data_IF_798134731374
#
_entry.id   IF_798134731374
#
_cell.length_a   1.000
_cell.length_b   1.000
_cell.length_c   1.000
_cell.angle_alpha   90.00
_cell.angle_beta   90.00
_cell.angle_gamma   90.00
#
_symmetry.space_group_name_H-M   'P 1'
#
loop_
_entity.id
_entity.type
_entity.pdbx_description
1 polymer ?
#
# COMPACT_ATOMS: atom_id res chain seq x y z
N UNK A 1 26.27 -11.53 5.61
CA UNK A 1 25.11 -10.29 5.70
C UNK A 1 25.54 -9.78 7.29
N UNK A 2 25.67 -10.76 8.54
CA UNK A 2 25.63 -10.54 10.00
C UNK A 2 27.40 -9.72 10.14
N UNK A 3 28.19 -10.19 9.33
CA UNK A 3 29.68 -9.44 9.50
C UNK A 3 29.84 -7.84 8.62
N UNK A 4 28.82 -7.46 7.63
CA UNK A 4 29.11 -6.65 7.15
C UNK A 4 28.07 -5.48 8.20
N UNK A 5 27.29 -5.98 8.79
CA UNK A 5 26.17 -4.97 9.96
C UNK A 5 26.98 -4.80 11.25
N UNK A 6 27.71 -5.73 11.64
CA UNK A 6 28.71 -6.11 12.88
C UNK A 6 29.93 -5.07 12.86
N UNK A 7 30.49 -4.88 10.91
CA UNK A 7 31.32 -3.69 10.97
C UNK A 7 31.50 -2.36 11.86
N UNK A 8 32.44 -1.99 12.59
CA UNK A 8 33.01 -0.81 13.24
C UNK A 8 32.48 0.36 13.03
N UNK A 9 32.62 0.67 11.41
CA UNK A 9 32.24 1.76 10.34
C UNK A 9 31.00 2.19 10.73
N UNK A 10 29.87 0.29 10.26
CA UNK A 10 28.46 1.29 9.87
C UNK A 10 27.84 1.16 11.35
N UNK A 11 28.39 0.47 12.45
CA UNK A 11 27.80 0.56 13.68
C UNK A 11 28.53 2.07 14.18
N UNK A 12 29.45 2.74 14.16
CA UNK A 12 29.58 3.54 14.40
C UNK A 12 27.89 5.34 13.00
N UNK A 13 28.19 4.65 12.08
CA UNK A 13 27.21 5.64 10.84
C UNK A 13 26.24 5.62 11.52
N UNK A 14 25.67 4.43 11.73
CA UNK A 14 23.98 4.10 12.75
C UNK A 14 24.20 4.99 13.87
N UNK A 15 24.90 4.76 14.89
CA UNK A 15 24.90 5.40 16.07
C UNK A 15 24.79 6.99 16.06
N UNK A 16 25.60 7.38 15.42
CA UNK A 16 25.64 9.16 14.99
C UNK A 16 23.99 9.83 14.52
N UNK A 17 23.34 8.91 13.67
CA UNK A 17 22.40 9.34 12.83
C UNK A 17 21.36 9.05 13.37
N UNK A 18 21.03 8.96 14.89
CA UNK A 18 20.44 8.59 15.49
C UNK A 18 19.18 7.35 15.32
N UNK A 19 19.96 6.50 14.41
CA UNK A 19 19.24 5.04 13.87
C UNK A 19 18.64 4.34 14.62
N UNK A 20 17.73 3.39 14.98
CA UNK A 20 17.72 2.11 15.88
C UNK A 20 17.90 0.97 14.94
N UNK A 21 18.46 0.18 15.22
CA UNK A 21 19.13 -1.19 14.79
C UNK A 21 18.15 -2.25 15.27
N UNK A 22 17.51 -3.31 14.50
CA UNK A 22 16.47 -4.00 15.20
C UNK A 22 17.39 -6.02 13.95
N UNK A 23 17.58 -6.20 15.11
CA UNK A 23 17.98 -7.89 14.06
C UNK A 23 16.86 -8.81 14.95
N UNK A 24 16.41 -9.21 13.48
CA UNK A 24 15.23 -10.29 13.60
C UNK A 24 15.22 -11.76 12.81
N UNK A 25 15.11 -13.10 13.47
CA UNK A 25 15.54 -14.22 13.26
C UNK A 25 14.27 -14.59 12.25
N UNK A 26 15.04 -15.00 10.98
CA UNK A 26 14.45 -15.99 9.68
C UNK A 26 13.23 -16.59 10.40
N UNK A 27 12.34 -16.80 10.72
CA UNK A 27 11.37 -17.69 10.99
C UNK A 27 11.27 -17.75 12.21
N UNK A 28 11.19 -16.46 12.80
CA UNK A 28 10.61 -16.49 14.01
C UNK A 28 9.50 -15.73 14.59
N UNK A 29 8.75 -15.81 15.62
CA UNK A 29 7.26 -15.18 15.34
C UNK A 29 7.20 -13.47 15.59
N UNK A 30 8.64 -12.49 15.74
CA UNK A 30 9.05 -11.35 15.11
C UNK A 30 8.83 -10.99 13.70
N UNK A 31 9.69 -12.09 13.39
CA UNK A 31 9.75 -11.99 11.83
C UNK A 31 8.40 -12.19 11.03
N UNK A 32 7.63 -12.86 11.36
CA UNK A 32 6.31 -12.96 11.08
C UNK A 32 5.44 -11.73 11.15
N UNK A 33 5.33 -11.39 12.43
CA UNK A 33 4.58 -9.98 12.58
C UNK A 33 5.51 -9.09 11.58
N UNK A 34 6.43 -8.58 11.49
CA UNK A 34 7.17 -7.87 10.59
C UNK A 34 6.87 -7.93 9.15
N UNK A 35 6.80 -9.06 8.50
CA UNK A 35 6.52 -9.34 7.61
C UNK A 35 5.23 -8.95 7.46
N UNK A 36 4.04 -9.31 8.16
CA UNK A 36 2.77 -8.60 8.16
C UNK A 36 2.59 -7.28 7.19
N UNK A 37 3.79 -6.52 7.92
CA UNK A 37 3.22 -5.12 7.68
C UNK A 37 4.50 -4.50 6.43
N UNK A 38 6.17 -5.07 6.06
CA UNK A 38 6.59 -5.41 5.39
C UNK A 38 7.27 -6.72 4.87
N UNK A 39 6.57 -6.97 3.77
CA UNK A 39 6.17 -8.00 3.15
C UNK A 39 8.00 -8.56 2.86
N UNK A 40 8.46 -9.79 3.33
CA UNK A 40 9.68 -9.95 3.29
C UNK A 40 9.86 -11.11 1.83
N UNK A 41 10.65 -10.69 1.15
CA UNK A 41 10.69 -11.59 -0.12
C UNK A 41 11.63 -12.50 -0.07
N UNK A 42 12.83 -11.62 0.67
CA UNK A 42 14.34 -12.42 0.23
C UNK A 42 14.85 -12.58 1.91
N UNK A 43 15.94 -13.28 2.23
CA UNK A 43 16.69 -13.61 3.47
C UNK A 43 18.29 -14.25 3.08
N UNK A 44 19.01 -12.97 3.48
CA UNK A 44 19.08 -12.49 4.29
C UNK A 44 18.29 -10.75 3.91
N UNK A 45 17.78 -9.96 4.28
CA UNK A 45 17.77 -8.05 3.90
C UNK A 45 17.25 -7.62 5.14
N UNK A 46 17.43 -6.26 4.62
CA UNK A 46 17.38 -5.29 5.86
C UNK A 46 17.04 -3.88 5.07
N UNK A 47 15.82 -3.34 5.77
CA UNK A 47 14.79 -1.99 5.60
C UNK A 47 15.50 -1.04 6.26
N UNK A 48 15.04 -0.15 5.66
CA UNK A 48 15.93 1.81 5.90
C UNK A 48 13.83 1.93 6.47
N UNK A 49 12.98 1.86 7.79
CA UNK A 49 11.70 2.41 7.59
C UNK A 49 12.43 4.36 8.33
N UNK A 50 11.57 4.61 7.94
CA UNK A 50 11.41 6.62 8.44
C UNK A 50 10.37 6.11 9.17
N UNK A 51 10.30 7.22 10.01
CA UNK A 51 9.75 7.62 11.30
C UNK A 51 8.13 7.46 11.33
N UNK A 52 7.77 7.78 9.95
CA UNK A 52 6.76 7.98 9.44
C UNK A 52 5.97 6.61 9.28
N UNK A 53 7.00 4.90 9.44
CA UNK A 53 6.60 4.07 9.25
C UNK A 53 6.86 3.51 7.71
N UNK A 54 7.21 4.57 6.39
CA UNK A 54 7.42 4.27 5.08
C UNK A 54 8.53 3.59 5.27
N UNK A 55 9.13 2.47 4.28
CA UNK A 55 9.79 1.97 3.63
C UNK A 55 10.77 2.91 2.75
N UNK A 56 12.13 3.43 3.26
CA UNK A 56 13.14 4.14 2.42
C UNK A 56 13.67 3.41 1.45
N UNK A 57 14.10 2.40 1.79
CA UNK A 57 15.17 1.56 0.83
C UNK A 57 15.29 0.03 1.41
N UNK A 58 15.39 -0.84 0.83
CA UNK A 58 15.40 -2.53 1.01
C UNK A 58 16.36 -3.10 0.31
N UNK A 59 17.13 -3.37 1.26
CA UNK A 59 18.49 -4.34 0.66
C UNK A 59 18.28 -5.81 1.02
N UNK A 60 18.22 -6.06 -0.10
CA UNK A 60 18.43 -7.67 -0.43
C UNK A 60 19.80 -8.09 -0.34
N UNK A 61 19.75 -9.41 0.31
CA UNK A 61 20.85 -10.34 0.03
C UNK A 61 22.39 -9.44 1.01
N UNK A 62 23.48 -9.70 0.39
CA UNK A 62 24.56 -9.61 0.81
C UNK A 62 24.97 -8.31 -0.11
N UNK A 63 25.76 -7.42 1.38
CA UNK A 63 26.09 -6.00 0.87
C UNK A 63 27.45 -6.10 1.46
N UNK A 64 28.75 -5.50 0.75
CA UNK A 64 29.85 -5.30 1.34
C UNK A 64 29.65 -3.89 2.07
N UNK A 65 30.55 -3.71 3.44
CA UNK A 65 30.42 -2.51 4.27
C UNK A 65 30.54 -1.28 3.65
N UNK A 66 31.42 -0.93 2.54
CA UNK A 66 31.33 0.28 2.29
C UNK A 66 30.47 0.47 1.35
N UNK A 67 29.55 -0.67 0.43
CA UNK A 67 28.51 -0.06 -0.29
C UNK A 67 27.13 -0.13 0.53
N UNK A 68 27.73 -0.56 2.11
CA UNK A 68 26.01 -0.68 2.60
C UNK A 68 25.90 0.50 3.78
N UNK A 69 27.42 1.33 3.80
CA UNK A 69 27.53 2.96 4.09
C UNK A 69 26.76 3.55 3.56
N UNK A 70 26.91 3.94 1.91
CA UNK A 70 26.53 4.06 1.14
C UNK A 70 25.25 4.47 1.14
N UNK A 71 25.01 3.41 1.22
CA UNK A 71 23.19 3.22 1.37
C UNK A 71 22.70 3.68 2.60
N UNK A 72 23.42 3.60 3.74
CA UNK A 72 22.69 4.41 4.77
C UNK A 72 22.86 5.89 4.44
N UNK A 73 24.21 6.64 3.82
CA UNK A 73 24.12 7.60 3.72
C UNK A 73 23.17 8.32 2.89
N UNK A 74 22.57 7.37 1.42
CA UNK A 74 21.62 7.88 0.81
C UNK A 74 20.25 7.95 1.72
N UNK A 75 19.86 7.40 2.41
CA UNK A 75 18.49 6.46 2.81
C UNK A 75 18.65 8.23 3.94
N UNK A 76 19.20 8.44 4.77
CA UNK A 76 19.63 9.60 5.98
C UNK A 76 18.92 10.93 5.06
N UNK A 77 20.10 11.09 3.90
CA UNK A 77 19.58 12.20 2.84
C UNK A 77 17.82 12.13 2.13
N UNK A 78 17.22 10.98 1.97
CA UNK A 78 16.62 10.95 1.62
C UNK A 78 15.23 11.08 3.08
N UNK A 79 15.53 10.55 4.03
CA UNK A 79 14.22 10.89 5.06
C UNK A 79 14.70 12.44 5.40
N UNK A 80 15.49 12.71 5.65
CA UNK A 80 15.85 14.06 5.76
C UNK A 80 14.54 15.25 5.12
N UNK A 81 14.31 15.01 3.67
CA UNK A 81 13.86 15.29 2.81
C UNK A 81 12.33 15.36 2.86
N UNK A 82 12.45 13.96 3.47
CA UNK A 82 10.61 13.31 3.68
C UNK A 82 10.10 14.35 4.54
N UNK A 83 11.25 15.04 6.02
CA UNK A 83 10.35 15.04 7.33
C UNK A 83 10.75 16.67 7.51
N UNK A 84 10.82 17.14 6.38
CA UNK A 84 10.69 18.95 6.42
C UNK A 84 10.01 19.39 5.73
N UNK A 85 9.09 18.67 5.17
CA UNK A 85 7.58 18.71 3.83
C UNK A 85 6.34 18.20 4.37
N UNK A 86 5.63 19.43 5.18
CA UNK A 86 4.25 19.01 5.52
C UNK A 86 3.45 19.54 3.86
N UNK A 87 2.26 18.78 3.63
CA UNK A 87 2.00 18.34 2.81
C UNK A 87 1.50 18.35 1.01
N UNK A 88 0.86 17.75 0.27
CA UNK A 88 0.61 16.64 0.55
C UNK A 88 1.41 15.44 -0.28
N UNK A 89 0.82 13.95 0.07
CA UNK A 89 -0.12 13.30 -0.97
C UNK A 89 0.43 12.73 -2.20
N UNK A 90 1.66 11.73 -2.26
CA UNK A 90 1.45 11.11 -3.59
C UNK A 90 1.79 9.73 -3.32
N UNK A 91 0.86 8.32 -3.40
CA UNK A 91 1.46 6.96 -3.23
C UNK A 91 1.96 6.92 -4.66
N UNK A 92 2.84 6.97 -5.49
CA UNK A 92 3.54 6.49 -6.89
C UNK A 92 4.13 5.18 -6.34
N UNK A 93 3.08 4.29 -7.10
CA UNK A 93 3.46 3.24 -7.10
C UNK A 93 4.64 2.45 -8.61
N UNK A 94 5.21 1.73 -7.48
CA UNK A 94 6.69 1.07 -7.77
C UNK A 94 6.14 0.21 -9.29
N UNK A 95 6.96 0.87 -10.45
CA UNK A 95 7.21 -0.52 -11.89
C UNK A 95 7.98 -0.32 -11.98
N UNK A 96 8.04 -2.22 -11.66
CA UNK A 96 9.05 -3.26 -12.11
C UNK A 96 8.64 -3.66 -14.10
N UNK A 97 10.26 -3.08 -13.74
CA UNK A 97 10.83 -3.45 -15.33
C UNK A 97 11.36 -4.74 -15.20
N UNK A 98 10.63 -5.82 -16.18
CA UNK A 98 11.64 -7.11 -15.75
C UNK A 98 12.53 -6.65 -17.28
N UNK A 99 13.54 -7.39 -17.09
CA UNK A 99 14.99 -7.49 -17.81
C UNK A 99 15.28 -8.99 -18.11
N UNK A 100 14.46 -9.24 -19.33
CA UNK A 100 15.01 -10.74 -19.97
C UNK A 100 15.49 -10.19 -21.26
N UNK A 101 17.14 -10.44 -21.42
CA UNK A 101 17.87 -11.52 -21.85
C UNK A 101 17.29 -12.34 -23.07
N UNK A 102 18.07 -12.45 -23.79
CA UNK A 102 18.21 -13.03 -25.25
C UNK A 102 18.37 -14.83 -25.27
N UNK A 103 17.71 -15.07 -26.08
CA UNK A 103 18.26 -16.28 -26.46
C UNK A 103 18.44 -16.27 -28.69
N UNK A 104 19.42 -16.84 -28.95
CA UNK A 104 20.02 -16.83 -30.38
C UNK A 104 19.29 -18.31 -30.68
N UNK A 105 18.93 -18.55 -31.58
CA UNK A 105 19.33 -19.61 -32.91
C UNK A 105 19.02 -19.45 -34.21
N UNK A 106 19.84 -19.45 -35.28
CA UNK A 106 19.02 -20.19 -36.60
C UNK A 106 19.59 -19.51 -37.59
N UNK A 107 20.15 -19.31 -38.51
CA UNK A 107 20.05 -18.88 -39.77
C UNK A 107 19.40 -20.13 -40.96
N UNK A 108 19.94 -20.16 -42.31
CA UNK A 108 19.62 -19.36 -43.01
C UNK A 108 18.99 -19.60 -44.30
N UNK A 109 18.78 -18.98 -45.43
CA UNK A 109 18.77 -19.21 -46.94
C UNK A 109 17.38 -18.67 -47.92
N UNK A 110 17.64 -18.46 -48.89
CA UNK A 110 17.62 -17.77 -50.24
C UNK A 110 15.89 -18.34 -50.85
N UNK A 111 15.81 -16.84 -52.31
CA UNK A 111 15.14 -17.01 -52.94
C UNK A 111 14.32 -15.71 -53.27
N UNK A 112 14.39 -15.09 -54.33
CA UNK A 112 14.67 -14.65 -55.53
C UNK A 112 13.42 -14.18 -55.95
N UNK A 113 13.44 -13.13 -56.80
CA UNK A 113 12.33 -12.64 -57.59
C UNK A 113 10.82 -12.63 -57.82
N UNK A 114 10.27 -11.68 -58.33
CA UNK A 114 10.74 -10.86 -59.41
C UNK A 114 9.12 -9.85 -59.55
N UNK A 115 9.45 -8.48 -59.95
CA UNK A 115 8.44 -7.83 -60.90
C UNK A 115 7.18 -7.89 -60.77
N UNK A 116 6.36 -6.48 -60.68
CA UNK A 116 6.52 -5.18 -61.55
C UNK A 116 5.66 -4.03 -61.28
N UNK A 117 6.45 -2.63 -61.19
CA UNK A 117 5.80 -1.60 -61.71
C UNK A 117 4.57 -0.74 -60.90
N UNK A 118 4.46 0.44 -60.62
CA UNK A 118 5.53 1.59 -61.82
C UNK A 118 5.08 2.61 -60.67
N UNK A 119 6.78 3.88 -60.67
CA UNK A 119 6.80 4.69 -60.93
C UNK A 119 6.33 5.69 -59.56
N UNK A 120 7.44 7.05 -59.64
CA UNK A 120 7.28 8.13 -59.58
C UNK A 120 6.39 8.85 -58.50
N UNK A 121 6.66 9.56 -57.05
CA UNK A 121 7.59 10.45 -57.50
C UNK A 121 8.06 11.47 -55.96
N UNK A 122 9.16 11.74 -55.73
CA UNK A 122 9.51 12.96 -54.84
C UNK A 122 9.33 14.12 -55.29
N UNK A 123 7.84 14.82 -54.70
CA UNK A 123 7.68 16.01 -54.62
C UNK A 123 7.55 16.48 -53.45
N UNK A 124 8.38 16.61 -52.84
CA UNK A 124 8.55 18.11 -52.27
C UNK A 124 7.30 19.15 -53.03
N UNK A 125 6.52 19.24 -51.99
CA UNK A 125 5.77 20.83 -52.33
C UNK A 125 5.10 21.21 -50.70
N UNK A 126 5.51 22.84 -50.56
CA UNK A 126 4.88 22.98 -49.28
C UNK A 126 3.59 23.79 -49.51
N UNK A 127 2.91 24.15 -48.66
CA UNK A 127 1.59 25.19 -48.98
C UNK A 127 0.40 24.82 -49.54
N UNK A 128 -0.30 23.88 -48.34
CA UNK A 128 -2.26 23.86 -48.49
C UNK A 128 -2.60 23.41 -46.94
N UNK A 129 -1.77 22.86 -46.19
CA UNK A 129 -1.95 22.26 -45.37
C UNK A 129 -2.03 22.87 -44.06
N UNK A 130 -1.73 24.10 -43.51
CA UNK A 130 -0.67 24.83 -42.30
C UNK A 130 -2.77 24.90 -41.73
N UNK A 131 -3.92 25.40 -41.98
CA UNK A 131 -5.05 25.24 -41.03
C UNK A 131 -5.25 24.21 -40.55
N UNK A 132 -5.02 22.70 -41.20
CA UNK A 132 -5.62 21.91 -40.99
C UNK A 132 -4.58 20.76 -40.05
N UNK A 133 -3.19 21.24 -39.89
CA UNK A 133 -2.50 20.23 -38.78
C UNK A 133 -2.42 20.95 -37.57
N UNK A 134 -2.75 22.23 -38.01
CA UNK A 134 -2.74 23.42 -36.54
C UNK A 134 -4.06 23.03 -35.62
N UNK A 135 -5.29 22.49 -36.53
CA UNK A 135 -6.60 22.11 -35.75
C UNK A 135 -6.12 20.92 -35.36
N UNK A 136 -6.01 19.97 -36.08
CA UNK A 136 -5.58 18.49 -35.17
C UNK A 136 -4.79 18.53 -33.87
N UNK A 137 -3.97 19.84 -33.89
CA UNK A 137 -2.74 19.44 -32.41
C UNK A 137 -3.57 20.29 -31.82
N UNK A 138 -4.28 21.39 -31.84
CA UNK A 138 -5.22 21.86 -31.08
C UNK A 138 -6.45 20.94 -30.55
N UNK A 139 -6.90 20.17 -31.28
CA UNK A 139 -8.18 19.08 -30.87
C UNK A 139 -7.43 18.19 -29.85
N UNK A 140 -6.48 17.67 -30.31
CA UNK A 140 -5.31 16.56 -29.81
C UNK A 140 -4.65 17.54 -28.52
N UNK A 141 -4.27 18.15 -28.30
CA UNK A 141 -4.19 19.28 -26.67
C UNK A 141 -4.97 19.11 -26.17
N UNK A 142 -6.27 19.55 -26.89
CA UNK A 142 -7.58 19.77 -25.51
C UNK A 142 -8.17 18.46 -25.31
N UNK A 143 -8.29 17.09 -25.99
CA UNK A 143 -8.31 16.02 -25.81
C UNK A 143 -7.83 15.37 -24.79
N UNK A 144 -6.23 15.44 -24.54
CA UNK A 144 -5.11 15.32 -23.86
C UNK A 144 -5.22 15.88 -22.16
N UNK A 145 -6.13 16.92 -22.45
CA UNK A 145 -6.02 17.99 -21.04
C UNK A 145 -7.37 17.58 -20.60
N UNK A 146 -8.59 17.22 -21.29
CA UNK A 146 -9.93 16.84 -20.47
C UNK A 146 -9.63 15.13 -20.49
N UNK A 147 -8.56 14.36 -20.90
CA UNK A 147 -8.52 12.80 -20.07
C UNK A 147 -7.44 13.30 -19.29
N UNK A 148 -7.33 13.80 -18.82
CA UNK A 148 -5.98 14.36 -17.57
C UNK A 148 -6.95 14.44 -16.39
N UNK A 149 -7.60 15.66 -16.85
CA UNK A 149 -9.38 16.34 -15.75
C UNK A 149 -10.07 15.28 -15.28
N UNK A 150 -10.26 14.46 -16.11
CA UNK A 150 -11.58 13.01 -15.89
C UNK A 150 -10.54 12.03 -15.39
N UNK A 151 -9.17 11.76 -15.67
CA UNK A 151 -8.47 10.51 -14.33
C UNK A 151 -8.23 11.50 -13.01
N UNK A 152 -8.17 13.14 -12.93
CA UNK A 152 -7.66 13.02 -11.80
C UNK A 152 -9.40 13.25 -10.88
N UNK A 153 -10.53 13.55 -11.60
CA UNK A 153 -11.91 13.33 -10.99
C UNK A 153 -11.76 12.25 -10.64
N UNK A 154 -12.06 11.22 -11.17
CA UNK A 154 -11.98 9.55 -10.99
C UNK A 154 -10.89 9.35 -9.66
N UNK A 155 -9.93 9.75 -9.68
CA UNK A 155 -8.73 9.46 -8.43
C UNK A 155 -9.35 10.05 -7.22
N UNK A 156 -9.61 11.10 -7.31
CA UNK A 156 -10.52 12.13 -6.63
C UNK A 156 -11.76 11.60 -5.55
N UNK A 157 -12.54 10.76 -6.84
CA UNK A 157 -13.99 10.50 -6.25
C UNK A 157 -13.36 8.98 -5.47
N UNK A 158 -12.41 8.32 -6.18
CA UNK A 158 -11.97 6.93 -5.20
C UNK A 158 -11.26 7.28 -4.20
N UNK A 159 -10.97 8.49 -3.64
CA UNK A 159 -9.93 8.51 -2.56
C UNK A 159 -11.65 8.96 -1.48
N UNK A 160 -12.14 9.89 -1.96
CA UNK A 160 -13.65 10.14 -1.28
C UNK A 160 -14.21 9.53 -0.47
N UNK A 161 -14.39 8.51 -1.77
CA UNK A 161 -15.23 6.94 -1.51
C UNK A 161 -14.99 5.93 -0.50
N UNK A 162 -13.85 5.87 -0.51
CA UNK A 162 -13.06 4.91 0.57
C UNK A 162 -12.79 5.59 2.10
N UNK A 163 -13.05 6.30 2.21
CA UNK A 163 -12.99 7.31 3.26
C UNK A 163 -14.50 7.38 3.92
N UNK A 164 -15.49 7.87 3.00
CA UNK A 164 -17.11 6.82 3.30
C UNK A 164 -17.16 6.13 3.64
N UNK A 165 -16.82 4.84 2.71
CA UNK A 165 -17.19 3.43 3.57
C UNK A 165 -16.07 3.18 4.56
N UNK A 166 -15.24 3.39 4.95
CA UNK A 166 -14.20 3.30 6.05
C UNK A 166 -14.90 4.04 7.23
N UNK A 167 -15.61 5.23 7.02
CA UNK A 167 -16.59 5.98 8.33
C UNK A 167 -17.98 5.32 8.21
N UNK A 168 -18.42 4.72 7.25
CA UNK A 168 -20.03 4.06 7.34
C UNK A 168 -19.80 2.23 8.27
N UNK A 169 -18.55 1.88 7.90
CA UNK A 169 -18.28 0.77 8.38
C UNK A 169 -18.01 0.62 9.64
N UNK A 170 -17.20 1.38 10.28
CA UNK A 170 -16.98 1.91 11.55
C UNK A 170 -17.94 2.37 12.29
N UNK A 171 -18.92 2.98 11.60
CA UNK A 171 -20.43 3.47 12.52
C UNK A 171 -21.20 2.11 12.60
N UNK A 172 -20.91 1.50 11.71
CA UNK A 172 -21.75 -0.12 11.67
C UNK A 172 -21.83 -1.07 12.62
N UNK A 173 -20.16 -1.45 12.79
CA UNK A 173 -19.26 -1.33 13.61
C UNK A 173 -19.68 -1.29 15.10
N UNK A 174 -19.56 -0.22 15.21
CA UNK A 174 -19.94 0.70 16.70
C UNK A 174 -21.60 0.32 16.83
N UNK A 175 -22.40 0.67 16.26
CA UNK A 175 -23.69 0.15 16.52
C UNK A 175 -24.30 -1.15 16.83
N UNK A 176 -23.36 -2.33 15.71
CA UNK A 176 -23.48 -3.64 15.47
C UNK A 176 -23.36 -3.95 17.56
N UNK A 177 -22.39 -3.51 17.82
CA UNK A 177 -21.70 -3.62 19.35
C UNK A 177 -22.44 -3.56 20.62
N UNK A 178 -23.18 -1.57 20.38
CA UNK A 178 -23.95 -1.26 21.26
C UNK A 178 -25.10 -2.18 21.15
N UNK A 179 -25.85 -2.51 19.99
CA UNK A 179 -26.93 -3.58 19.71
C UNK A 179 -26.83 -4.78 20.47
N UNK A 180 -26.21 -5.61 20.24
CA UNK A 180 -25.17 -6.63 21.13
C UNK A 180 -25.47 -6.18 22.89
N UNK A 181 -25.22 -5.29 23.54
CA UNK A 181 -25.04 -5.25 24.58
C UNK A 181 -25.98 -5.02 25.26
N UNK A 182 -26.78 -3.94 24.28
CA UNK A 182 -28.39 -3.57 25.08
C UNK A 182 -29.11 -4.68 25.32
N UNK A 183 -28.90 -5.75 23.92
CA UNK A 183 -29.67 -7.43 24.35
C UNK A 183 -29.43 -8.00 25.58
N UNK A 184 -28.00 -8.22 25.40
CA UNK A 184 -27.56 -8.47 26.75
C UNK A 184 -27.88 -8.35 27.99
N UNK A 185 -27.92 -7.02 28.03
CA UNK A 185 -28.47 -6.27 29.10
C UNK A 185 -30.14 -6.30 29.51
N UNK A 186 -30.72 -5.99 28.47
CA UNK A 186 -32.23 -6.34 28.19
C UNK A 186 -32.49 -7.76 28.59
N UNK A 187 -32.10 -8.73 28.45
CA UNK A 187 -31.98 -10.20 28.58
C UNK A 187 -31.86 -10.85 30.34
N UNK A 188 -30.94 -9.82 30.96
CA UNK A 188 -30.39 -9.97 32.38
C UNK A 188 -31.67 -9.21 32.79
N UNK A 189 -31.84 -8.10 32.81
CA UNK A 189 -33.08 -7.35 33.58
C UNK A 189 -33.97 -7.94 33.39
N UNK A 190 -34.52 -8.71 32.23
CA UNK A 190 -35.51 -9.47 32.16
C UNK A 190 -35.46 -10.93 33.16
N UNK A 191 -34.52 -11.32 33.20
CA UNK A 191 -34.43 -12.18 34.28
C UNK A 191 -34.32 -12.09 35.72
N UNK A 192 -33.79 -10.76 36.02
CA UNK A 192 -33.96 -10.31 37.10
C UNK A 192 -35.29 -9.96 37.56
N UNK A 193 -35.85 -9.45 36.49
CA UNK A 193 -37.16 -9.19 36.38
C UNK A 193 -38.06 -9.97 36.83
N UNK A 194 -38.04 -11.45 37.01
CA UNK A 194 -38.82 -12.61 36.33
C UNK A 194 -38.14 -13.16 37.58
N UNK A 195 -37.30 -13.81 38.20
CA UNK A 195 -36.98 -13.62 39.49
C UNK A 195 -37.36 -12.97 40.70
N UNK A 196 -37.31 -12.18 40.70
CA UNK A 196 -38.13 -11.21 41.90
C UNK A 196 -39.19 -11.68 41.59
N UNK A 197 -40.62 -11.39 40.58
CA UNK A 197 -41.56 -11.66 40.89
C UNK A 197 -41.41 -13.31 41.30
N UNK A 198 -40.86 -14.20 40.97
CA UNK A 198 -41.42 -15.50 41.49
C UNK A 198 -40.62 -15.55 42.71
N UNK A 199 -40.37 -14.89 43.23
CA UNK A 199 -39.67 -15.16 45.12
C UNK A 199 -40.60 -14.21 45.49
N UNK A 200 -41.17 -13.27 45.18
CA UNK A 200 -42.70 -12.59 45.94
C UNK A 200 -43.68 -13.53 45.41
N UNK A 201 -43.50 -13.74 44.53
CA UNK A 201 -45.20 -15.02 44.55
C UNK A 201 -45.04 -16.37 45.41
N UNK A 202 -43.40 -16.49 45.60
CA UNK A 202 -43.04 -17.93 46.31
C UNK A 202 -43.21 -17.93 47.66
N UNK A 203 -42.49 -16.44 48.48
CA UNK A 203 -43.24 -16.26 49.63
C UNK A 203 -44.75 -15.49 50.05
N UNK A 204 -45.23 -15.04 49.11
CA UNK A 204 -46.84 -15.20 49.57
C UNK A 204 -47.72 -16.58 49.96
N UNK A 205 -46.96 -17.67 49.07
CA UNK A 205 -47.55 -18.84 49.22
C UNK A 205 -46.86 -19.65 50.12
N UNK A 206 -45.87 -19.07 50.78
CA UNK A 206 -45.33 -19.71 52.04
C UNK A 206 -46.62 -19.04 52.80
N UNK A 207 -46.52 -17.78 53.11
CA UNK A 207 -47.04 -16.98 54.39
C UNK A 207 -49.23 -17.68 54.27
N UNK A 208 -49.22 -17.84 52.88
CA UNK A 208 -50.63 -18.25 52.75
C UNK A 208 -51.22 -19.71 53.64
N UNK A 209 -49.92 -20.53 53.33
CA UNK A 209 -50.09 -22.04 53.95
C UNK A 209 -49.73 -21.72 55.69
N UNK A 210 -48.85 -21.17 56.20
CA UNK A 210 -48.40 -20.69 57.54
C UNK A 210 -50.16 -20.52 57.98
N UNK A 211 -50.76 -19.38 57.33
CA UNK A 211 -51.83 -18.93 58.13
C UNK A 211 -53.29 -19.61 58.18
N UNK A 212 -53.34 -20.85 56.94
CA UNK A 212 -53.98 -22.14 57.19
C UNK A 212 -53.96 -23.12 58.29
N UNK A 213 -52.67 -23.35 58.56
CA UNK A 213 -52.05 -23.91 59.86
C UNK A 213 -52.33 -23.77 61.52
#
# INVERSE_FOLDING_TARGET
MDATLENTEVTALCGDQHCVALKLKANGEECGFFSQIYPVVTVPSVYFIAVNGSPIEVTAGYVEPNAFCQIIQSVIKNHRAQTDVSPPLDTQSIKMSNVQTAVSSGQPASGQADSASSNHTVTTDSNSAAPALEERIDIAKQKIEEKRLQKQEIEEEGRRQKEIERRKLGQDMAKLKQFQEEKKRKELQEQLAKERTEKTKERERIKQELEKD
#
